data_IF_310505157811
#
_entry.id   IF_310505157811
#
_cell.length_a   1.000
_cell.length_b   1.000
_cell.length_c   1.000
_cell.angle_alpha   90.00
_cell.angle_beta   90.00
_cell.angle_gamma   90.00
#
_symmetry.space_group_name_H-M   'P 1'
#
loop_
_entity.id
_entity.type
_entity.pdbx_description
1 polymer ?
#
# COMPACT_ATOMS: atom_id res chain seq x y z
N UNK A 1 6.45 9.93 20.56
CA UNK A 1 6.39 8.56 20.53
C UNK A 1 7.44 7.54 20.13
N UNK A 2 7.65 6.37 20.85
CA UNK A 2 8.35 5.29 20.78
C UNK A 2 8.23 4.80 19.45
N UNK A 3 9.70 4.86 18.83
CA UNK A 3 9.71 3.98 17.68
C UNK A 3 10.04 2.75 18.23
N UNK A 4 9.41 1.75 17.91
CA UNK A 4 9.78 0.07 17.77
C UNK A 4 10.49 -0.31 16.63
N UNK A 5 11.63 -0.87 16.97
CA UNK A 5 12.48 -1.71 15.68
C UNK A 5 11.63 -2.61 15.43
N UNK A 6 11.94 -3.32 14.29
CA UNK A 6 11.03 -4.58 13.63
C UNK A 6 11.75 -5.18 12.49
N UNK A 7 12.07 -6.72 12.81
CA UNK A 7 12.63 -7.11 11.96
C UNK A 7 12.38 -7.08 10.22
N UNK A 8 13.06 -7.29 9.50
CA UNK A 8 12.57 -7.59 7.55
C UNK A 8 11.61 -8.79 7.65
N UNK A 9 12.46 -9.84 8.48
CA UNK A 9 11.00 -10.89 7.82
C UNK A 9 9.85 -10.37 8.67
N UNK A 10 9.44 -9.86 9.91
CA UNK A 10 8.09 -8.65 10.33
C UNK A 10 7.36 -8.35 9.29
N UNK A 11 8.18 -7.49 8.57
CA UNK A 11 7.79 -6.90 7.21
C UNK A 11 7.42 -7.67 6.31
N UNK A 12 8.02 -8.45 5.44
CA UNK A 12 7.72 -9.68 4.97
C UNK A 12 6.49 -10.35 5.01
N UNK A 13 6.67 -11.03 6.20
CA UNK A 13 5.22 -11.44 6.81
C UNK A 13 4.12 -11.13 6.36
N UNK A 14 3.91 -9.56 6.50
CA UNK A 14 2.46 -8.89 6.67
C UNK A 14 2.49 -8.36 5.02
N UNK A 15 3.92 -7.95 4.26
CA UNK A 15 3.71 -7.78 3.21
C UNK A 15 2.85 -9.45 2.47
N UNK A 16 3.24 -10.44 2.49
CA UNK A 16 2.86 -11.85 2.07
C UNK A 16 1.35 -11.62 2.53
N UNK A 17 1.19 -11.57 4.07
CA UNK A 17 0.19 -11.79 4.48
C UNK A 17 -1.48 -10.57 4.02
N UNK A 18 -0.68 -9.65 3.43
CA UNK A 18 -1.54 -8.84 3.02
C UNK A 18 -2.19 -9.11 1.34
N UNK A 19 -0.98 -9.90 0.90
CA UNK A 19 -1.29 -10.28 -0.37
C UNK A 19 -2.13 -11.41 -0.51
N UNK A 20 -1.72 -12.66 0.19
CA UNK A 20 -2.79 -13.76 0.72
C UNK A 20 -4.45 -13.30 0.59
N UNK A 21 -4.63 -12.69 1.66
CA UNK A 21 -5.89 -12.26 1.77
C UNK A 21 -6.26 -10.97 0.58
N UNK A 22 -5.48 -10.92 -0.03
CA UNK A 22 -6.34 -9.69 -1.17
C UNK A 22 -6.93 -11.15 -1.91
N UNK A 23 -5.95 -11.86 -2.51
CA UNK A 23 -6.30 -12.92 -3.29
C UNK A 23 -7.32 -13.76 -2.92
N UNK A 24 -7.39 -14.06 -1.66
CA UNK A 24 -8.88 -14.40 -0.93
C UNK A 24 -9.85 -13.79 -0.81
N UNK A 25 -10.15 -12.41 -0.62
CA UNK A 25 -11.64 -11.62 -0.96
C UNK A 25 -11.33 -11.67 -2.29
N UNK A 26 -10.68 -11.46 -3.33
CA UNK A 26 -11.30 -11.87 -4.37
C UNK A 26 -11.60 -12.74 -5.34
N UNK A 27 -11.24 -13.77 -4.77
CA UNK A 27 -11.42 -15.06 -5.16
C UNK A 27 -13.46 -15.20 -4.39
N UNK A 28 -13.33 -14.97 -3.25
CA UNK A 28 -14.58 -15.27 -2.49
C UNK A 28 -15.05 -14.03 -2.06
N UNK A 29 -15.38 -12.86 -2.45
CA UNK A 29 -16.22 -11.79 -2.31
C UNK A 29 -17.02 -11.15 -1.50
N UNK A 30 -17.80 -12.59 -0.44
CA UNK A 30 -18.41 -12.45 0.09
C UNK A 30 -18.40 -12.76 1.66
N UNK A 31 -17.02 -13.27 1.86
CA UNK A 31 -16.42 -14.15 3.01
C UNK A 31 -17.07 -13.23 4.38
N UNK A 32 -17.54 -14.08 5.34
CA UNK A 32 -18.56 -13.36 6.61
C UNK A 32 -17.27 -12.79 7.15
N UNK A 33 -17.32 -12.13 8.05
CA UNK A 33 -16.18 -11.86 9.26
C UNK A 33 -15.62 -12.73 9.85
N UNK A 34 -16.36 -14.33 10.35
CA UNK A 34 -16.25 -14.59 11.08
C UNK A 34 -14.82 -16.14 9.97
N UNK A 35 -15.48 -16.20 8.84
CA UNK A 35 -14.87 -16.60 7.74
C UNK A 35 -12.85 -15.67 7.45
N UNK A 36 -13.41 -14.79 7.32
CA UNK A 36 -12.58 -13.61 7.04
C UNK A 36 -11.25 -13.59 8.32
N UNK A 37 -11.66 -14.21 9.34
CA UNK A 37 -10.99 -14.16 10.83
C UNK A 37 -9.82 -15.17 10.77
N UNK A 38 -11.03 -16.18 10.61
CA UNK A 38 -10.22 -17.71 10.55
C UNK A 38 -9.43 -17.46 9.44
N UNK A 39 -9.51 -17.87 8.25
CA UNK A 39 -8.79 -17.14 7.76
C UNK A 39 -7.20 -16.12 7.47
N UNK A 40 -7.66 -14.69 8.02
CA UNK A 40 -6.51 -14.16 8.79
C UNK A 40 -5.43 -15.10 9.21
N UNK A 41 -6.27 -15.74 10.51
CA UNK A 41 -5.53 -16.56 11.83
C UNK A 41 -4.28 -17.49 10.93
N UNK A 42 -5.41 -18.45 10.24
CA UNK A 42 -4.41 -18.90 9.45
C UNK A 42 -3.53 -18.43 8.81
N UNK A 43 -3.48 -17.75 8.18
CA UNK A 43 -2.22 -17.29 7.04
C UNK A 43 -1.20 -16.80 7.96
N UNK A 44 -1.43 -15.84 9.15
CA UNK A 44 -0.86 -15.44 10.15
C UNK A 44 0.57 -16.07 10.36
N UNK A 45 -0.31 -17.72 11.24
CA UNK A 45 -0.26 -18.75 11.84
C UNK A 45 1.37 -19.33 10.87
N UNK A 46 0.90 -19.49 9.59
CA UNK A 46 1.32 -20.18 8.48
C UNK A 46 2.89 -19.48 8.41
N UNK A 47 2.85 -18.11 8.35
CA UNK A 47 3.47 -17.02 8.01
C UNK A 47 4.41 -16.79 9.35
N UNK A 48 4.02 -16.39 10.39
CA UNK A 48 4.95 -16.81 11.86
C UNK A 48 6.03 -18.01 11.60
N UNK A 49 5.24 -19.49 11.34
CA UNK A 49 6.24 -20.62 11.44
C UNK A 49 7.16 -20.39 10.06
N UNK A 50 6.84 -19.39 9.24
CA UNK A 50 8.32 -19.80 7.86
C UNK A 50 8.98 -18.91 8.16
N UNK A 51 10.09 -19.15 7.77
CA UNK A 51 11.42 -18.68 7.82
C UNK A 51 11.63 -17.25 6.93
N UNK A 52 12.71 -16.50 7.25
CA UNK A 52 12.67 -15.65 6.57
C UNK A 52 13.71 -15.53 4.55
N UNK A 53 13.93 -16.86 4.49
CA UNK A 53 14.67 -17.44 3.41
C UNK A 53 13.50 -17.51 2.63
N UNK A 54 12.75 -18.63 3.01
CA UNK A 54 11.31 -18.58 2.47
C UNK A 54 10.68 -17.61 1.94
N UNK A 55 10.27 -16.69 2.57
CA UNK A 55 9.21 -15.36 2.33
C UNK A 55 10.44 -14.29 1.28
N UNK A 56 11.92 -14.82 1.27
CA UNK A 56 12.19 -13.80 0.44
C UNK A 56 12.57 -14.58 -0.95
N UNK A 57 12.60 -16.02 -1.29
CA UNK A 57 12.05 -16.42 -2.56
C UNK A 57 10.60 -16.02 -3.02
N UNK A 58 9.38 -16.31 -1.78
CA UNK A 58 8.39 -15.84 -2.91
C UNK A 58 8.15 -14.06 -3.03
N UNK A 59 8.92 -13.19 -2.20
CA UNK A 59 8.98 -11.79 -2.70
C UNK A 59 9.75 -11.87 -4.04
N UNK A 60 11.03 -12.51 -3.82
CA UNK A 60 12.22 -12.19 -5.24
C UNK A 60 11.17 -12.70 -6.65
N UNK A 61 10.47 -13.92 -6.06
CA UNK A 61 9.78 -14.75 -7.63
C UNK A 61 8.64 -13.36 -8.10
N UNK A 62 8.39 -12.60 -7.57
CA UNK A 62 7.69 -11.37 -8.07
C UNK A 62 7.75 -10.37 -8.39
N UNK A 63 9.45 -9.47 -7.23
CA UNK A 63 9.47 -8.51 -7.41
C UNK A 63 10.70 -8.36 -6.64
N UNK A 64 11.67 -8.55 -7.53
CA UNK A 64 13.45 -8.28 -6.99
C UNK A 64 13.83 -7.34 -6.36
N UNK A 65 13.47 -6.23 -6.87
CA UNK A 65 13.27 -4.83 -6.11
C UNK A 65 12.42 -4.60 -5.03
N UNK A 66 11.55 -4.51 -4.73
CA UNK A 66 10.97 -4.93 -3.29
C UNK A 66 11.92 -5.62 -2.97
N UNK A 67 12.13 -6.76 -3.13
CA UNK A 67 12.83 -7.87 -2.18
C UNK A 67 14.25 -7.04 -1.61
N UNK A 68 14.93 -6.45 -2.41
CA UNK A 68 16.32 -5.79 -2.58
C UNK A 68 16.06 -4.70 -0.92
N UNK A 69 15.00 -4.40 -1.16
CA UNK A 69 14.48 -2.73 0.09
C UNK A 69 14.18 -2.95 0.79
N UNK A 70 13.31 -4.69 1.05
CA UNK A 70 13.33 -5.12 2.51
C UNK A 70 14.06 -5.66 3.19
N UNK A 71 15.64 -6.08 2.40
CA UNK A 71 16.73 -6.70 3.29
C UNK A 71 17.84 -5.51 3.75
N UNK A 72 17.35 -3.73 2.80
CA UNK A 72 18.27 -3.09 2.81
C UNK A 72 18.10 -1.88 3.60
N UNK A 73 16.82 -1.90 4.70
CA UNK A 73 16.21 -1.12 5.29
C UNK A 73 16.14 -1.90 6.72
N UNK A 74 16.71 -0.97 7.73
CA UNK A 74 16.12 -0.96 9.33
C UNK A 74 14.39 -0.94 9.17
N UNK A 75 13.97 -1.65 9.53
CA UNK A 75 12.17 -1.48 10.14
C UNK A 75 12.04 -0.71 11.38
N UNK A 76 11.05 -0.24 11.21
CA UNK A 76 10.60 0.15 12.36
C UNK A 76 8.50 0.54 12.40
N UNK A 77 8.19 0.42 13.63
CA UNK A 77 7.03 0.56 13.80
C UNK A 77 6.13 1.83 14.07
N UNK A 78 5.47 2.44 13.43
CA UNK A 78 5.15 3.45 13.45
C UNK A 78 3.67 4.18 13.47
N UNK A 79 3.16 5.30 13.59
CA UNK A 79 2.28 5.62 13.42
C UNK A 79 2.47 6.94 12.86
N UNK A 80 2.27 6.91 11.24
CA UNK A 80 2.03 8.02 10.60
C UNK A 80 0.71 8.83 10.05
N UNK A 81 0.56 10.27 9.60
CA UNK A 81 -0.32 10.77 9.56
C UNK A 81 -0.36 10.93 7.85
N UNK A 82 -1.50 10.77 7.27
CA UNK A 82 -1.73 10.52 5.67
C UNK A 82 -1.24 11.60 5.26
N UNK A 83 -1.19 12.85 5.63
CA UNK A 83 -0.70 14.27 4.79
C UNK A 83 1.17 13.81 4.93
N UNK A 84 1.96 13.30 5.09
CA UNK A 84 2.75 12.40 4.81
C UNK A 84 3.61 11.89 4.10
N UNK A 85 2.17 10.83 3.84
CA UNK A 85 1.96 9.80 2.98
C UNK A 85 1.69 9.78 1.08
N UNK A 86 2.65 9.68 0.15
CA UNK A 86 2.11 9.92 -1.01
C UNK A 86 2.53 8.32 -1.45
N UNK A 87 1.01 8.34 -2.39
CA UNK A 87 0.74 7.10 -3.24
C UNK A 87 1.83 6.48 -4.41
N UNK A 88 1.98 5.02 -4.52
CA UNK A 88 2.29 5.19 -5.94
C UNK A 88 1.94 5.19 -7.50
N UNK A 89 3.02 5.81 -8.41
CA UNK A 89 2.19 6.66 -9.20
C UNK A 89 1.47 5.73 -10.31
N UNK A 90 0.31 5.97 -10.85
CA UNK A 90 0.07 5.16 -11.52
C UNK A 90 -0.89 3.46 -10.97
N UNK A 91 -0.91 3.48 -9.89
CA UNK A 91 -1.36 2.55 -8.83
C UNK A 91 -2.10 1.99 -9.41
N UNK A 92 -2.54 0.84 -10.40
CA UNK A 92 -3.19 -0.42 -10.92
C UNK A 92 -4.14 0.48 -12.10
N UNK A 93 -3.08 0.81 -13.04
CA UNK A 93 -3.72 1.88 -13.96
C UNK A 93 -4.49 2.95 -14.02
N UNK A 94 -4.11 3.72 -12.70
CA UNK A 94 -4.80 5.05 -12.26
C UNK A 94 -4.38 6.03 -13.22
N UNK A 95 -4.68 6.92 -13.53
CA UNK A 95 -4.08 8.27 -14.11
C UNK A 95 -2.87 8.97 -13.21
N UNK A 96 -1.99 9.37 -13.06
CA UNK A 96 -0.88 9.58 -12.79
C UNK A 96 -1.37 11.50 -11.79
N UNK A 97 -2.61 12.16 -12.14
CA UNK A 97 -2.82 13.23 -11.65
C UNK A 97 -3.68 12.83 -10.22
N UNK A 98 -4.49 11.43 -10.42
CA UNK A 98 -4.97 10.80 -9.36
C UNK A 98 -4.00 10.09 -8.35
N UNK A 99 -2.85 10.33 -8.38
CA UNK A 99 -2.09 9.56 -7.18
C UNK A 99 -0.37 10.41 -7.13
N UNK A 100 -1.29 11.78 -7.22
CA UNK A 100 0.08 12.65 -7.78
C UNK A 100 0.76 13.79 -5.96
N UNK A 101 -0.43 13.48 -5.33
CA UNK A 101 -0.18 14.34 -3.94
C UNK A 101 -0.29 13.26 -3.05
N UNK A 102 -0.22 14.04 -1.87
CA UNK A 102 -0.34 12.85 -0.40
C UNK A 102 -1.66 11.96 -0.49
N UNK A 103 -1.73 10.96 0.34
CA UNK A 103 -3.19 10.26 0.86
C UNK A 103 -4.33 11.05 0.74
N UNK A 104 -4.33 12.07 1.43
CA UNK A 104 -5.33 12.98 1.30
C UNK A 104 -5.91 13.70 0.70
N UNK A 105 -4.78 13.92 -0.06
CA UNK A 105 -5.60 14.63 -1.56
C UNK A 105 -5.49 13.63 -2.32
N UNK A 106 -5.06 12.48 -2.84
CA UNK A 106 -5.45 11.61 -4.01
C UNK A 106 -6.51 10.90 -3.19
N UNK A 107 -7.32 10.55 -2.31
CA UNK A 107 -8.57 10.43 -1.72
C UNK A 107 -9.71 11.62 -2.17
N UNK A 108 -9.78 12.77 -2.25
CA UNK A 108 -10.14 13.44 -2.45
C UNK A 108 -10.58 13.64 -4.23
N UNK A 109 -9.42 13.93 -4.59
CA UNK A 109 -9.38 13.45 -6.10
C UNK A 109 -9.93 12.19 -6.74
N UNK A 110 -9.99 11.23 -6.00
CA UNK A 110 -10.29 9.47 -6.31
C UNK A 110 -12.25 10.01 -5.63
N UNK A 111 -12.36 10.39 -4.37
CA UNK A 111 -13.91 11.02 -4.25
C UNK A 111 -14.52 11.65 -5.32
N UNK A 112 -14.05 12.47 -6.22
CA UNK A 112 -14.78 13.31 -6.95
C UNK A 112 -14.88 12.56 -7.98
N UNK A 113 -14.04 11.58 -8.34
CA UNK A 113 -14.03 10.79 -9.71
C UNK A 113 -15.29 9.72 -9.38
N UNK A 114 -15.14 9.55 -8.37
CA UNK A 114 -16.02 8.15 -7.64
C UNK A 114 -17.84 9.27 -7.73
N UNK A 115 -17.65 10.28 -7.46
CA UNK A 115 -19.33 10.89 -7.70
C UNK A 115 -19.29 11.36 -8.81
N UNK A 116 -18.63 12.01 -9.58
CA UNK A 116 -18.52 12.78 -11.03
C UNK A 116 -17.56 12.23 -12.15
N UNK A 117 -17.58 11.54 -12.38
CA UNK A 117 -16.66 10.54 -13.53
C UNK A 117 -16.55 11.09 -14.97
N UNK A 118 -16.52 12.30 -14.63
CA UNK A 118 -16.16 13.53 -16.23
C UNK A 118 -14.76 13.90 -16.85
N UNK A 119 -14.03 13.78 -16.11
CA UNK A 119 -12.41 14.11 -16.13
C UNK A 119 -11.26 12.89 -16.26
N UNK A 120 -11.74 11.73 -15.60
CA UNK A 120 -10.76 10.42 -15.34
C UNK A 120 -11.22 9.85 -14.89
N UNK A 121 -11.91 8.61 -15.43
CA UNK A 121 -12.48 7.40 -15.15
C UNK A 121 -11.87 6.56 -14.57
N UNK A 122 -12.32 6.45 -13.27
CA UNK A 122 -11.58 5.33 -12.19
C UNK A 122 -11.92 4.05 -13.18
N UNK A 123 -10.31 3.04 -13.23
CA UNK A 123 -10.73 1.46 -13.77
C UNK A 123 -11.32 0.75 -13.38
N UNK A 124 -12.63 0.29 -14.09
CA UNK A 124 -13.72 -0.69 -13.15
C UNK A 124 -12.90 -1.70 -12.26
N UNK A 125 -11.63 -2.26 -12.22
CA UNK A 125 -11.10 -3.19 -11.64
C UNK A 125 -11.14 -2.54 -9.90
N UNK A 126 -10.36 -1.12 -10.75
CA UNK A 126 -9.83 -0.06 -9.20
C UNK A 126 -11.37 -0.28 -8.02
N UNK A 127 -12.11 0.36 -8.98
CA UNK A 127 -13.54 0.55 -8.52
C UNK A 127 -14.43 -0.32 -7.64
N UNK A 128 -13.96 -1.34 -8.33
CA UNK A 128 -14.63 -2.52 -7.67
C UNK A 128 -14.06 -3.00 -6.38
N UNK A 129 -12.72 -2.64 -6.12
CA UNK A 129 -11.89 -3.25 -5.65
C UNK A 129 -11.63 -2.42 -4.25
N UNK A 130 -11.86 -0.96 -4.53
CA UNK A 130 -11.77 -0.05 -3.60
C UNK A 130 -13.64 0.08 -2.71
N UNK A 131 -14.17 -0.42 -3.11
CA UNK A 131 -15.85 -0.29 -3.17
C UNK A 131 -15.62 -1.61 -1.93
N UNK A 132 -14.98 -2.85 -2.69
CA UNK A 132 -15.03 -3.97 -1.40
C UNK A 132 -14.06 -3.82 -0.10
N UNK A 133 -13.04 -2.61 -0.59
CA UNK A 133 -12.56 -2.61 0.58
C UNK A 133 -12.97 -1.22 1.61
N UNK A 134 -13.89 -0.42 0.83
CA UNK A 134 -14.82 0.49 1.72
C UNK A 134 -15.65 0.06 3.19
N UNK A 135 -16.18 -1.26 2.59
CA UNK A 135 -17.09 -1.93 2.87
C UNK A 135 -16.87 -2.81 4.21
N UNK A 136 -15.37 -2.92 4.11
CA UNK A 136 -14.52 -4.23 5.24
C UNK A 136 -13.67 -3.29 5.81
N UNK A 137 -13.47 -1.43 5.80
CA UNK A 137 -12.17 -0.91 5.96
C UNK A 137 -11.89 -0.72 7.76
N UNK A 138 -13.27 -1.03 8.91
CA UNK A 138 -13.38 -1.07 9.67
C UNK A 138 -12.58 -2.48 10.38
N UNK A 139 -12.39 -3.36 9.49
CA UNK A 139 -11.96 -4.55 9.70
C UNK A 139 -10.27 -4.52 9.64
N UNK A 140 -9.95 -4.20 8.09
CA UNK A 140 -8.68 -4.12 7.45
C UNK A 140 -7.59 -3.28 8.05
N UNK A 141 -8.52 -2.66 8.54
CA UNK A 141 -7.44 -0.87 8.64
C UNK A 141 -6.48 -1.57 10.44
N UNK A 142 -7.17 -2.47 11.34
CA UNK A 142 -6.54 -2.28 12.21
C UNK A 142 -5.12 -3.52 12.17
N UNK A 143 -5.29 -4.19 11.03
CA UNK A 143 -4.89 -5.60 10.90
C UNK A 143 -3.76 -5.52 10.42
N UNK A 144 -3.99 -4.80 9.15
CA UNK A 144 -2.55 -4.35 7.62
C UNK A 144 -1.78 -3.44 7.96
N UNK A 145 -0.80 -3.11 8.50
CA UNK A 145 0.18 -2.33 8.86
C UNK A 145 0.49 -1.88 7.25
N UNK A 146 0.25 -0.11 6.99
CA UNK A 146 0.79 0.27 5.27
C UNK A 146 2.67 0.04 5.53
N UNK A 147 3.48 0.00 4.37
CA UNK A 147 4.77 -1.10 4.65
C UNK A 147 5.15 1.01 3.55
N UNK A 148 5.88 1.60 4.07
CA UNK A 148 6.43 3.01 3.87
C UNK A 148 7.95 2.97 3.71
N UNK A 149 8.06 3.74 2.61
CA UNK A 149 9.86 3.54 2.35
C UNK A 149 10.16 5.30 2.36
N UNK A 150 11.51 6.26 2.71
CA UNK A 150 11.42 7.27 2.84
C UNK A 150 11.18 7.39 0.90
N UNK A 151 10.63 9.00 1.28
CA UNK A 151 10.31 10.01 0.68
C UNK A 151 11.15 9.71 -1.01
N UNK A 152 10.61 10.03 -1.74
CA UNK A 152 11.31 9.97 -3.33
C UNK A 152 12.19 8.87 -3.74
N UNK A 153 12.06 6.91 -2.85
CA UNK A 153 12.91 5.64 -3.27
C UNK A 153 12.26 5.10 -4.40
N UNK A 154 10.24 5.03 -4.20
CA UNK A 154 9.81 4.96 -5.50
C UNK A 154 9.21 5.72 -6.39
N UNK A 155 8.96 6.72 -6.10
CA UNK A 155 9.03 7.86 -6.87
C UNK A 155 9.75 8.71 -7.50
N UNK A 156 10.82 8.79 -7.22
CA UNK A 156 11.85 9.17 -7.74
C UNK A 156 12.65 8.03 -8.66
N UNK A 157 12.65 6.92 -8.74
CA UNK A 157 12.51 6.12 -9.79
C UNK A 157 11.99 6.11 -10.85
N UNK A 158 10.49 6.37 -10.47
CA UNK A 158 9.97 6.29 -11.70
C UNK A 158 9.69 7.85 -12.38
N UNK A 159 10.14 8.80 -11.74
CA UNK A 159 10.60 10.27 -12.09
C UNK A 159 11.74 10.06 -13.21
N UNK A 160 12.73 9.13 -12.63
CA UNK A 160 14.04 9.35 -13.65
C UNK A 160 13.71 8.29 -14.76
N UNK A 161 12.99 7.28 -14.48
CA UNK A 161 12.26 6.54 -16.24
C UNK A 161 11.66 7.86 -16.76
N UNK A 162 10.92 8.31 -16.48
CA UNK A 162 9.60 9.54 -16.90
C UNK A 162 10.07 10.19 -17.73
N UNK A 163 11.53 11.30 -16.52
CA UNK A 163 11.97 12.13 -18.00
C UNK A 163 13.09 11.17 -18.94
N UNK A 164 14.00 10.57 -18.81
CA UNK A 164 14.45 9.71 -19.42
C UNK A 164 13.79 9.27 -20.97
N UNK A 165 12.58 8.82 -21.12
CA UNK A 165 11.59 8.99 -21.92
C UNK A 165 10.85 9.95 -22.09
N UNK A 166 11.01 11.47 -21.86
CA UNK A 166 10.46 12.51 -22.00
C UNK A 166 9.55 12.94 -21.90
N UNK A 167 8.47 12.38 -20.66
CA UNK A 167 7.63 12.63 -20.49
C UNK A 167 7.15 13.99 -19.89
N UNK A 168 7.11 15.58 -20.35
CA UNK A 168 6.87 16.35 -19.70
C UNK A 168 5.92 17.00 -18.59
N UNK A 169 5.09 15.91 -18.80
CA UNK A 169 3.94 16.19 -17.53
C UNK A 169 4.26 15.40 -16.14
N UNK A 170 5.76 14.90 -15.99
CA UNK A 170 6.32 14.57 -14.52
C UNK A 170 6.95 15.06 -13.67
N UNK A 171 6.25 15.77 -12.62
CA UNK A 171 7.02 16.52 -11.84
C UNK A 171 6.09 16.50 -10.36
N UNK A 172 6.48 15.36 -9.94
CA UNK A 172 5.95 14.91 -8.32
C UNK A 172 6.52 14.33 -7.53
N UNK A 173 7.55 14.85 -7.05
CA UNK A 173 7.98 13.86 -5.97
C UNK A 173 8.48 14.80 -4.55
N UNK A 174 8.85 15.52 -4.21
CA UNK A 174 9.14 16.84 -3.56
C UNK A 174 8.25 16.89 -2.04
N UNK A 175 7.14 16.73 -2.47
CA UNK A 175 5.88 16.81 -1.38
C UNK A 175 5.68 16.09 -0.13
N UNK A 176 6.26 15.00 -0.24
CA UNK A 176 5.68 13.66 1.02
C UNK A 176 7.10 13.19 1.46
N UNK A 177 7.25 12.67 2.58
CA UNK A 177 8.20 12.43 3.15
C UNK A 177 8.10 11.24 3.50
N UNK A 178 7.35 10.24 2.95
CA UNK A 178 7.12 8.49 2.66
C UNK A 178 6.35 8.31 1.50
N UNK A 179 6.92 7.32 0.92
CA UNK A 179 6.71 6.80 -0.53
C UNK A 179 5.81 5.39 -0.14
N UNK A 180 4.54 5.27 -0.49
CA UNK A 180 3.36 4.49 0.11
C UNK A 180 4.12 2.81 -1.02
N UNK A 181 4.69 2.17 -0.37
CA UNK A 181 5.56 0.54 -1.05
C UNK A 181 4.54 -0.26 -1.19
N UNK A 182 3.33 -1.15 -0.20
CA UNK A 182 2.48 -1.60 -0.03
C UNK A 182 1.41 -1.14 0.56
N UNK A 183 0.01 -1.34 0.31
CA UNK A 183 -1.54 -1.06 0.58
C UNK A 183 -1.89 0.22 -0.16
N UNK A 184 -1.79 0.61 -1.22
CA UNK A 184 -1.92 1.51 -2.26
C UNK A 184 -3.43 1.67 -2.38
N UNK A 185 -4.60 0.58 -2.15
CA UNK A 185 -5.27 0.56 -2.77
C UNK A 185 -6.04 0.82 -1.01
N UNK A 186 -5.39 0.16 -0.04
CA UNK A 186 -6.18 0.10 0.99
C UNK A 186 -6.36 1.75 1.99
N UNK A 187 -4.87 1.59 1.83
CA UNK A 187 -5.18 3.61 1.80
C UNK A 187 -5.32 4.48 1.92
N UNK A 188 -6.11 4.64 0.37
CA UNK A 188 -7.23 5.19 0.08
C UNK A 188 -8.75 4.65 0.51
N UNK A 189 -8.92 3.50 0.76
CA UNK A 189 -10.08 3.42 1.24
C UNK A 189 -10.26 3.60 2.69
N UNK A 190 -9.13 3.43 3.37
CA UNK A 190 -8.87 4.15 5.10
C UNK A 190 -9.08 5.73 4.97
N UNK A 191 -8.35 6.00 4.18
CA UNK A 191 -8.51 8.01 3.87
C UNK A 191 -10.01 8.32 3.20
N UNK A 192 -10.83 7.71 2.58
CA UNK A 192 -11.87 8.34 2.49
C UNK A 192 -13.15 7.32 3.27
N UNK A 193 -12.84 7.01 4.65
CA UNK A 193 -13.33 6.29 5.49
C UNK A 193 -13.34 7.41 6.96
N UNK A 194 -12.06 8.36 6.90
CA UNK A 194 -12.22 9.12 7.88
C UNK A 194 -10.98 8.86 8.55
N UNK A 195 -9.86 7.92 8.38
CA UNK A 195 -8.79 7.94 8.89
C UNK A 195 -7.64 9.09 8.05
N UNK A 196 -7.13 9.29 9.25
CA UNK A 196 -5.74 10.52 9.06
C UNK A 196 -4.40 10.41 9.63
N UNK A 197 -4.14 8.85 9.87
CA UNK A 197 -3.33 8.21 10.70
C UNK A 197 -3.41 6.85 10.03
N UNK A 198 -2.21 6.04 9.99
CA UNK A 198 -2.39 4.57 9.95
C UNK A 198 -0.99 3.97 10.87
N UNK A 199 -0.77 2.49 11.65
CA UNK A 199 0.04 2.30 11.83
C UNK A 199 0.66 1.94 10.38
N UNK A 200 2.16 1.87 10.48
CA UNK A 200 3.38 2.02 9.52
C UNK A 200 4.48 1.20 9.94
N UNK A 201 4.57 0.47 8.74
CA UNK A 201 6.37 -0.09 8.86
C UNK A 201 7.12 0.66 8.11
N UNK A 202 7.88 1.44 8.60
CA UNK A 202 8.70 2.50 8.05
C UNK A 202 10.17 1.69 7.90
N UNK A 203 11.07 1.57 6.43
CA UNK A 203 11.73 1.72 5.99
C UNK A 203 12.94 2.82 6.22
N UNK A 204 14.08 2.57 6.82
CA UNK A 204 15.14 3.57 7.09
C UNK A 204 16.66 3.17 6.88
N UNK A 205 17.32 3.65 5.80
CA UNK A 205 18.61 3.78 5.04
C UNK A 205 19.29 4.49 6.46
#
# INVERSE_FOLDING_TARGET
MKKTQISSKFVKMHFLLADAMRDTCRMHRFLGQEELQQTYERYLDAFLETNESQLDIEIGKKDKVRLRRYNEHDWYEKQIEFGYIGNCPEMKGLDIRLTNGNLIENARKIRLELINPKNTPLPNEFKTQLQDMLTQTKWIFPRFPLILLPGNTIRGEHNKWARHEKKPDFWMCSRTKYDLDAGNSRSISYTLNGYYRANCFVGKK
#
